data_IF_037607606176
#
_entry.id   IF_037607606176
#
_cell.length_a   1.000
_cell.length_b   1.000
_cell.length_c   1.000
_cell.angle_alpha   90.00
_cell.angle_beta   90.00
_cell.angle_gamma   90.00
#
_symmetry.space_group_name_H-M   'P 1'
#
loop_
_entity.id
_entity.type
_entity.pdbx_description
1 polymer ?
#
# COMPACT_ATOMS: atom_id res chain seq x y z
N UNK A 1 -19.57 6.27 -20.16
CA UNK A 1 -19.58 5.64 -21.11
C UNK A 1 -19.45 6.69 -22.51
N UNK A 2 -20.22 7.84 -23.06
CA UNK A 2 -20.68 8.27 -24.81
C UNK A 2 -18.70 9.02 -23.85
N UNK A 3 -18.18 9.58 -23.36
CA UNK A 3 -16.75 10.59 -23.26
C UNK A 3 -16.10 9.59 -23.68
N UNK A 4 -15.82 8.29 -23.53
CA UNK A 4 -14.66 7.45 -23.67
C UNK A 4 -14.82 6.96 -25.19
N UNK A 5 -16.07 6.77 -25.68
CA UNK A 5 -16.18 6.09 -26.89
C UNK A 5 -15.90 7.62 -28.05
N UNK A 6 -16.17 8.47 -27.53
CA UNK A 6 -16.17 9.49 -28.25
C UNK A 6 -14.74 9.75 -28.85
N UNK A 7 -14.22 9.76 -27.44
CA UNK A 7 -11.94 9.73 -27.41
C UNK A 7 -12.02 9.36 -28.31
N UNK A 8 -12.24 7.53 -28.39
CA UNK A 8 -11.98 6.82 -29.12
C UNK A 8 -12.08 6.64 -30.44
N UNK A 9 -12.70 7.11 -30.67
CA UNK A 9 -13.49 7.39 -32.44
C UNK A 9 -12.74 9.03 -32.30
N UNK A 10 -12.39 9.69 -31.78
CA UNK A 10 -11.53 11.19 -31.38
C UNK A 10 -12.33 12.42 -33.04
N UNK A 11 -14.43 11.79 -31.87
CA UNK A 11 -15.44 12.29 -31.95
C UNK A 11 -15.56 14.23 -31.09
N UNK A 12 -15.23 14.87 -32.07
CA UNK A 12 -15.52 16.47 -31.80
C UNK A 12 -16.84 16.90 -31.91
N UNK A 13 -18.29 16.91 -31.78
CA UNK A 13 -19.33 17.20 -31.48
C UNK A 13 -19.35 18.67 -31.16
N UNK A 14 -20.23 19.14 -32.02
CA UNK A 14 -20.42 20.67 -31.64
C UNK A 14 -21.71 21.37 -31.37
N UNK A 15 -22.23 20.52 -30.14
CA UNK A 15 -23.94 20.49 -30.27
C UNK A 15 -24.40 22.20 -29.58
N UNK A 16 -23.59 22.96 -29.09
CA UNK A 16 -24.00 24.25 -28.71
C UNK A 16 -25.03 25.03 -30.22
N UNK A 17 -24.08 24.42 -31.33
CA UNK A 17 -24.32 24.93 -32.64
C UNK A 17 -25.63 24.38 -33.50
N UNK A 18 -26.29 23.01 -33.04
CA UNK A 18 -27.03 22.28 -33.90
C UNK A 18 -28.45 23.06 -33.70
N UNK A 19 -28.88 23.06 -35.05
CA UNK A 19 -30.61 22.97 -34.90
C UNK A 19 -30.96 21.69 -35.08
N UNK A 20 -32.74 21.95 -34.75
CA UNK A 20 -33.21 20.95 -35.18
C UNK A 20 -33.26 20.52 -36.75
N UNK A 21 -33.23 21.25 -37.56
CA UNK A 21 -33.43 20.93 -39.00
C UNK A 21 -31.76 20.76 -39.48
N UNK A 22 -31.06 21.34 -39.51
CA UNK A 22 -29.53 21.17 -39.35
C UNK A 22 -28.94 19.01 -38.97
N UNK A 23 -29.91 19.14 -37.95
CA UNK A 23 -30.04 17.61 -37.49
C UNK A 23 -30.31 16.31 -37.84
N UNK A 24 -31.71 17.34 -38.81
CA UNK A 24 -32.58 16.63 -39.35
C UNK A 24 -32.34 16.33 -40.73
N UNK A 25 -31.36 17.13 -41.56
CA UNK A 25 -30.66 16.89 -42.51
C UNK A 25 -29.21 15.62 -42.47
N UNK A 26 -28.48 16.31 -41.75
CA UNK A 26 -27.54 15.23 -41.38
C UNK A 26 -27.70 13.89 -40.97
N UNK A 27 -28.83 13.55 -40.33
CA UNK A 27 -29.49 12.56 -39.85
C UNK A 27 -29.36 11.54 -41.44
N UNK A 28 -29.91 12.18 -42.23
CA UNK A 28 -30.29 11.80 -43.38
C UNK A 28 -29.03 12.01 -44.48
N UNK A 29 -27.79 12.35 -43.95
CA UNK A 29 -26.94 12.52 -45.32
C UNK A 29 -26.34 11.39 -45.84
N UNK A 30 -25.92 11.20 -47.18
CA UNK A 30 -25.31 10.10 -47.50
C UNK A 30 -24.25 9.60 -47.29
N UNK A 31 -23.41 10.69 -46.19
CA UNK A 31 -21.76 10.81 -45.88
C UNK A 31 -22.36 10.03 -44.46
N UNK A 32 -21.59 8.42 -43.99
CA UNK A 32 -22.38 8.35 -42.72
C UNK A 32 -21.15 8.74 -41.37
N UNK A 33 -20.27 9.40 -42.28
CA UNK A 33 -19.60 10.51 -40.85
C UNK A 33 -20.23 11.33 -40.28
N UNK A 34 -20.72 11.67 -41.54
CA UNK A 34 -22.33 13.06 -40.56
C UNK A 34 -23.52 12.67 -40.00
N UNK A 35 -23.99 11.27 -40.34
CA UNK A 35 -25.01 10.97 -39.66
C UNK A 35 -24.41 9.90 -37.99
N UNK A 36 -23.04 9.93 -37.94
CA UNK A 36 -22.65 9.57 -36.57
C UNK A 36 -22.38 10.85 -35.76
N UNK A 37 -21.33 12.05 -36.47
CA UNK A 37 -21.45 13.04 -36.08
C UNK A 37 -23.02 13.84 -35.30
N UNK A 38 -24.08 13.62 -36.32
CA UNK A 38 -25.33 14.14 -35.81
C UNK A 38 -26.11 13.04 -34.84
N UNK A 39 -25.81 11.72 -34.60
CA UNK A 39 -26.37 11.41 -33.32
C UNK A 39 -25.69 11.60 -32.26
N UNK A 40 -24.43 11.84 -32.28
CA UNK A 40 -23.20 11.72 -31.06
C UNK A 40 -24.09 13.50 -30.47
N UNK A 41 -23.95 14.16 -31.41
CA UNK A 41 -24.48 15.68 -31.24
C UNK A 41 -25.66 15.46 -30.22
N UNK A 42 -26.68 14.92 -30.75
CA UNK A 42 -27.89 14.72 -29.97
C UNK A 42 -27.52 14.01 -29.04
N UNK A 43 -26.68 12.89 -28.55
CA UNK A 43 -26.22 12.48 -27.57
C UNK A 43 -26.11 13.44 -26.49
N UNK A 44 -24.75 14.25 -27.02
CA UNK A 44 -24.31 15.45 -25.86
C UNK A 44 -24.99 15.97 -25.79
N UNK A 45 -25.86 16.74 -26.63
CA UNK A 45 -26.62 18.10 -26.12
C UNK A 45 -27.67 17.28 -25.01
N UNK A 46 -28.19 16.19 -24.81
CA UNK A 46 -28.79 15.84 -23.77
C UNK A 46 -28.08 15.48 -21.98
N UNK A 47 -26.98 15.00 -22.82
CA UNK A 47 -26.16 14.97 -21.11
C UNK A 47 -25.34 16.47 -20.71
N UNK A 48 -25.10 17.58 -21.43
CA UNK A 48 -24.67 18.76 -21.46
C UNK A 48 -25.59 19.69 -21.15
N UNK A 49 -26.83 19.75 -21.66
CA UNK A 49 -27.54 20.74 -21.95
C UNK A 49 -27.71 21.25 -20.17
N UNK A 50 -27.88 22.62 -19.71
CA UNK A 50 -28.47 22.95 -18.61
C UNK A 50 -29.56 22.51 -17.99
N UNK A 51 -29.81 21.37 -17.07
CA UNK A 51 -31.48 21.62 -16.73
C UNK A 51 -31.30 22.77 -15.60
N UNK A 52 -32.43 23.58 -15.30
CA UNK A 52 -32.77 24.71 -14.77
C UNK A 52 -33.09 23.79 -13.34
N UNK A 53 -32.71 23.86 -12.16
CA UNK A 53 -33.03 23.05 -11.06
C UNK A 53 -34.60 23.18 -10.71
N UNK A 54 -35.66 22.40 -10.80
CA UNK A 54 -36.84 23.16 -10.30
C UNK A 54 -37.14 23.31 -8.91
N UNK A 55 -36.02 22.74 -8.22
CA UNK A 55 -36.15 22.90 -6.45
C UNK A 55 -35.57 24.63 -5.95
N UNK A 56 -35.13 25.54 -7.08
CA UNK A 56 -34.52 26.54 -6.37
C UNK A 56 -35.67 28.00 -7.20
N UNK A 57 -36.46 27.66 -7.59
CA UNK A 57 -37.62 28.65 -8.00
C UNK A 57 -38.80 28.39 -7.57
N UNK A 58 -39.03 28.16 -6.18
CA UNK A 58 -40.20 28.51 -5.37
C UNK A 58 -40.71 30.19 -5.54
N UNK A 59 -41.34 30.79 -6.60
CA UNK A 59 -42.35 31.64 -6.81
C UNK A 59 -41.66 32.19 -8.62
N UNK A 60 -42.77 32.68 -9.56
CA UNK A 60 -42.82 32.91 -10.87
C UNK A 60 -42.70 31.65 -11.51
N UNK A 61 -43.75 31.16 -12.19
CA UNK A 61 -43.74 30.67 -13.49
C UNK A 61 -43.39 28.70 -13.42
N UNK A 62 -44.17 27.99 -13.79
CA UNK A 62 -43.64 26.59 -13.93
C UNK A 62 -42.36 26.77 -15.40
N UNK A 63 -41.60 26.81 -15.43
CA UNK A 63 -41.08 26.47 -16.44
C UNK A 63 -40.83 25.54 -17.04
N UNK A 64 -41.21 25.72 -18.51
CA UNK A 64 -42.06 24.14 -19.25
C UNK A 64 -40.84 23.17 -19.23
N UNK A 65 -41.25 21.81 -19.25
CA UNK A 65 -40.56 20.99 -19.22
C UNK A 65 -39.76 20.65 -20.65
N UNK A 66 -38.19 21.00 -20.80
CA UNK A 66 -37.79 20.80 -21.74
C UNK A 66 -37.60 18.97 -21.55
N UNK A 67 -38.74 18.50 -22.85
CA UNK A 67 -38.43 17.48 -23.04
C UNK A 67 -36.67 17.00 -23.87
N UNK A 68 -36.23 16.14 -23.18
CA UNK A 68 -34.94 15.62 -23.70
C UNK A 68 -34.18 15.83 -24.96
N UNK A 69 -34.68 15.10 -25.98
CA UNK A 69 -35.06 15.24 -27.29
C UNK A 69 -36.49 15.73 -28.06
N UNK A 70 -36.22 16.53 -29.10
CA UNK A 70 -37.08 17.07 -29.81
C UNK A 70 -38.53 16.13 -30.75
N UNK A 71 -39.22 16.09 -30.23
CA UNK A 71 -40.01 15.09 -30.90
C UNK A 71 -39.60 14.69 -32.58
N UNK A 72 -39.65 15.93 -33.24
CA UNK A 72 -39.17 15.73 -34.55
C UNK A 72 -37.92 14.55 -35.31
N UNK A 73 -37.04 14.60 -34.12
CA UNK A 73 -35.52 14.08 -33.98
C UNK A 73 -36.06 12.62 -33.77
N UNK A 74 -37.28 12.17 -33.15
CA UNK A 74 -36.86 10.90 -32.79
C UNK A 74 -37.18 9.58 -34.09
N UNK A 75 -38.37 9.87 -34.88
CA UNK A 75 -38.31 8.87 -35.90
C UNK A 75 -37.25 8.60 -36.99
N UNK A 76 -36.52 9.98 -36.97
CA UNK A 76 -35.32 9.82 -37.60
C UNK A 76 -33.66 8.76 -36.77
N UNK A 77 -34.11 9.18 -35.36
CA UNK A 77 -32.87 8.27 -33.92
C UNK A 77 -33.66 6.63 -34.52
N UNK A 78 -34.87 6.30 -34.25
CA UNK A 78 -35.54 5.01 -34.56
C UNK A 78 -34.70 4.80 -36.35
N UNK A 79 -35.12 5.31 -37.03
CA UNK A 79 -34.59 5.04 -38.47
C UNK A 79 -32.96 4.87 -38.41
N UNK A 80 -32.08 4.99 -37.90
CA UNK A 80 -30.80 4.65 -37.93
C UNK A 80 -30.54 3.77 -37.21
N UNK A 81 -30.96 3.01 -36.39
CA UNK A 81 -30.71 2.07 -35.83
C UNK A 81 -30.94 0.51 -36.60
N UNK A 82 -31.30 0.91 -38.07
CA UNK A 82 -31.41 0.08 -39.36
C UNK A 82 -30.73 0.53 -40.36
N UNK A 83 -29.61 0.94 -39.86
CA UNK A 83 -28.72 1.93 -41.72
C UNK A 83 -28.21 1.12 -41.89
N UNK A 84 -27.70 0.55 -43.37
CA UNK A 84 -26.29 -0.35 -43.66
C UNK A 84 -24.95 -0.29 -43.22
N UNK A 85 -24.69 1.01 -42.56
CA UNK A 85 -23.84 0.95 -41.98
C UNK A 85 -23.20 0.35 -40.71
N UNK A 86 -22.45 -0.41 -40.07
CA UNK A 86 -22.32 -1.01 -38.84
C UNK A 86 -21.64 -0.08 -37.63
N UNK A 87 -21.32 0.96 -38.04
CA UNK A 87 -20.96 2.20 -37.37
C UNK A 87 -21.78 2.96 -37.17
N UNK A 88 -22.59 3.59 -37.98
CA UNK A 88 -24.03 4.67 -37.80
C UNK A 88 -24.83 3.96 -37.13
N UNK A 89 -24.87 2.38 -37.12
CA UNK A 89 -26.24 1.63 -35.90
C UNK A 89 -25.68 1.26 -34.56
N UNK A 90 -24.12 1.21 -34.63
CA UNK A 90 -23.47 1.56 -33.25
C UNK A 90 -23.52 3.05 -32.76
N UNK A 91 -23.33 3.98 -33.36
CA UNK A 91 -23.92 5.32 -32.86
C UNK A 91 -25.21 5.61 -32.73
N UNK A 92 -25.84 4.94 -33.16
CA UNK A 92 -27.21 4.87 -32.83
C UNK A 92 -27.54 4.54 -32.04
N UNK A 93 -27.32 3.07 -31.52
CA UNK A 93 -27.59 2.81 -30.29
C UNK A 93 -26.73 3.20 -29.26
N UNK A 94 -25.93 3.74 -29.36
CA UNK A 94 -25.05 4.58 -28.04
C UNK A 94 -25.69 5.88 -27.66
N UNK A 95 -26.46 6.00 -29.01
CA UNK A 95 -27.41 7.33 -28.69
C UNK A 95 -28.32 7.32 -27.96
N UNK A 96 -29.24 6.28 -28.28
CA UNK A 96 -30.62 5.76 -27.99
C UNK A 96 -30.05 5.26 -26.01
N UNK A 97 -29.10 4.41 -25.68
CA UNK A 97 -28.54 4.55 -24.45
C UNK A 97 -28.54 5.64 -23.72
N UNK A 98 -28.12 6.58 -24.33
CA UNK A 98 -27.92 7.86 -23.76
C UNK A 98 -28.78 8.91 -23.79
N UNK A 99 -29.68 8.77 -24.27
CA UNK A 99 -30.96 9.81 -24.24
C UNK A 99 -32.21 8.96 -22.80
N UNK A 100 -31.59 7.52 -22.70
CA UNK A 100 -33.22 6.86 -22.05
C UNK A 100 -34.03 6.29 -22.78
N UNK A 101 -33.81 6.37 -24.42
CA UNK A 101 -34.69 5.70 -25.63
C UNK A 101 -34.26 4.33 -25.88
N UNK A 102 -34.05 3.61 -25.12
CA UNK A 102 -33.63 1.98 -25.27
C UNK A 102 -34.66 1.28 -26.08
N UNK A 103 -34.46 0.31 -27.07
CA UNK A 103 -35.54 -0.34 -27.54
C UNK A 103 -34.65 -1.88 -27.20
N UNK A 104 -36.05 -2.93 -27.99
CA UNK A 104 -34.88 -4.18 -28.58
C UNK A 104 -33.86 -4.20 -29.62
N UNK A 105 -34.22 -3.16 -30.67
CA UNK A 105 -32.98 -3.21 -31.42
C UNK A 105 -31.74 -2.33 -30.92
N UNK A 106 -31.22 -1.26 -30.36
CA UNK A 106 -30.46 -1.13 -29.89
C UNK A 106 -30.18 -2.25 -28.57
N UNK A 107 -30.58 -2.97 -27.96
CA UNK A 107 -30.18 -3.51 -27.21
C UNK A 107 -29.29 -4.93 -27.92
N UNK A 108 -30.08 -5.65 -29.23
CA UNK A 108 -29.88 -6.25 -30.02
C UNK A 108 -28.40 -5.78 -30.71
N UNK A 109 -28.15 -4.59 -31.16
CA UNK A 109 -26.63 -4.06 -31.82
C UNK A 109 -25.79 -3.94 -30.44
N UNK A 110 -26.28 -3.57 -29.47
CA UNK A 110 -25.51 -3.74 -28.20
C UNK A 110 -24.93 -5.45 -27.45
N UNK A 111 -25.53 -6.56 -27.62
CA UNK A 111 -25.08 -7.41 -27.80
C UNK A 111 -24.11 -8.09 -28.94
N UNK A 112 -24.40 -7.67 -30.34
CA UNK A 112 -23.89 -8.10 -31.04
C UNK A 112 -22.61 -7.21 -30.97
N UNK A 113 -22.13 -6.02 -30.94
CA UNK A 113 -21.15 -4.92 -30.57
C UNK A 113 -19.77 -5.82 -29.34
N UNK A 114 -20.59 -6.34 -28.37
CA UNK A 114 -20.31 -6.62 -27.03
C UNK A 114 -19.18 -7.84 -27.94
N UNK A 115 -19.42 -9.27 -28.70
CA UNK A 115 -19.20 -9.87 -29.28
C UNK A 115 -18.15 -9.85 -30.30
N UNK A 116 -18.41 -9.04 -31.29
CA UNK A 116 -17.91 -8.69 -32.71
C UNK A 116 -17.32 -7.82 -32.74
N UNK A 117 -17.82 -6.57 -31.77
CA UNK A 117 -17.09 -5.14 -31.94
C UNK A 117 -15.60 -5.31 -31.79
N UNK A 118 -15.10 -4.14 -31.81
CA UNK A 118 -13.86 -3.57 -31.23
C UNK A 118 -13.78 -3.19 -29.86
N UNK A 119 -12.45 -3.12 -29.39
CA UNK A 119 -12.01 -2.56 -28.19
C UNK A 119 -13.32 -1.75 -27.60
N UNK A 120 -13.53 -0.20 -27.98
CA UNK A 120 -14.13 0.74 -27.76
C UNK A 120 -15.31 0.45 -28.14
N UNK A 121 -15.95 -0.33 -29.26
CA UNK A 121 -17.55 -0.53 -29.34
C UNK A 121 -18.01 -2.00 -28.09
N UNK A 122 -17.31 -2.76 -28.37
CA UNK A 122 -17.36 -3.96 -27.25
C UNK A 122 -17.70 -3.23 -25.16
N UNK A 123 -17.10 -2.25 -25.24
CA UNK A 123 -16.81 -1.68 -23.87
C UNK A 123 -17.92 -0.57 -23.51
N UNK A 124 -18.23 0.02 -24.65
CA UNK A 124 -19.61 0.84 -24.74
C UNK A 124 -20.90 0.05 -24.64
N UNK A 125 -20.85 -1.21 -25.45
CA UNK A 125 -21.96 -1.83 -25.51
C UNK A 125 -21.90 -2.74 -24.01
N UNK A 126 -21.20 -3.23 -23.59
CA UNK A 126 -20.80 -3.62 -21.87
C UNK A 126 -21.43 -2.91 -20.66
N UNK A 127 -20.96 -1.56 -20.93
CA UNK A 127 -21.45 -0.49 -20.22
C UNK A 127 -23.23 -0.37 -20.07
N UNK A 128 -23.36 -0.18 -21.54
CA UNK A 128 -24.92 -0.14 -21.85
C UNK A 128 -25.82 -1.05 -21.29
N UNK A 129 -25.24 -2.25 -21.43
CA UNK A 129 -26.10 -3.76 -21.18
C UNK A 129 -26.44 -3.40 -19.21
N UNK A 130 -25.04 -2.70 -18.83
CA UNK A 130 -24.88 -3.22 -17.69
C UNK A 130 -25.95 -1.98 -16.85
N UNK A 131 -25.80 -1.15 -17.41
CA UNK A 131 -26.60 0.40 -16.99
C UNK A 131 -28.10 0.24 -17.47
N UNK A 132 -28.50 -1.04 -18.27
CA UNK A 132 -29.52 -1.60 -18.13
C UNK A 132 -30.12 -3.15 -17.43
N UNK A 133 -29.12 -3.18 -16.10
CA UNK A 133 -29.24 -4.38 -15.59
C UNK A 133 -28.97 -5.57 -16.10
N UNK A 134 -28.68 -5.93 -17.55
CA UNK A 134 -28.27 -7.36 -17.79
C UNK A 134 -26.89 -8.02 -17.71
N UNK A 135 -27.29 -8.97 -16.86
CA UNK A 135 -25.87 -9.88 -15.60
C UNK A 135 -25.41 -10.79 -16.64
N UNK A 136 -25.47 -10.71 -18.03
CA UNK A 136 -24.43 -12.29 -18.65
C UNK A 136 -23.14 -12.32 -18.49
N UNK A 137 -22.83 -13.36 -18.82
CA UNK A 137 -21.20 -13.54 -18.90
C UNK A 137 -20.20 -12.81 -19.39
N UNK A 138 -21.07 -12.72 -20.65
CA UNK A 138 -20.33 -11.70 -21.54
C UNK A 138 -20.07 -10.11 -21.14
N UNK A 139 -21.02 -9.64 -20.33
CA UNK A 139 -21.17 -8.52 -20.03
C UNK A 139 -20.03 -8.12 -18.90
N UNK A 140 -20.16 -8.73 -18.04
CA UNK A 140 -19.66 -8.96 -16.61
C UNK A 140 -18.37 -9.14 -16.95
N UNK A 141 -17.65 -10.09 -17.61
CA UNK A 141 -16.64 -10.58 -18.67
C UNK A 141 -15.38 -9.67 -18.85
N UNK A 142 -16.68 -8.50 -19.96
CA UNK A 142 -15.33 -8.17 -20.45
C UNK A 142 -16.00 -6.49 -19.72
N UNK A 143 -16.71 -6.37 -18.62
CA UNK A 143 -16.38 -5.43 -17.92
C UNK A 143 -15.14 -5.45 -17.04
N UNK A 144 -14.78 -6.57 -16.45
CA UNK A 144 -13.51 -7.47 -15.96
C UNK A 144 -12.20 -6.95 -16.45
N UNK A 145 -12.53 -7.74 -17.60
CA UNK A 145 -11.23 -7.54 -18.33
C UNK A 145 -10.86 -6.40 -18.34
N UNK A 146 -11.71 -4.98 -18.63
CA UNK A 146 -11.51 -3.87 -19.06
C UNK A 146 -11.40 -3.19 -17.77
N UNK A 147 -11.43 -3.42 -16.50
CA UNK A 147 -10.95 -3.07 -15.13
C UNK A 147 -9.31 -3.58 -15.16
N UNK A 148 -9.31 -4.82 -15.76
CA UNK A 148 -7.91 -5.25 -15.30
C UNK A 148 -6.79 -4.60 -16.58
N UNK A 149 -7.17 -4.94 -17.86
CA UNK A 149 -6.55 -4.41 -18.85
C UNK A 149 -5.49 -2.87 -19.08
N UNK A 150 -6.51 -2.01 -18.73
CA UNK A 150 -6.27 -0.60 -18.70
C UNK A 150 -5.61 -0.22 -17.84
N UNK A 151 -5.29 -0.56 -16.04
CA UNK A 151 -5.11 -0.12 -14.92
C UNK A 151 -5.26 1.66 -14.50
N UNK A 152 -6.05 2.20 -15.12
CA UNK A 152 -6.76 3.41 -15.06
C UNK A 152 -7.09 3.42 -13.98
N UNK A 153 -7.34 4.73 -13.12
CA UNK A 153 -8.34 5.07 -11.69
C UNK A 153 -9.70 5.38 -12.17
N UNK A 154 -10.02 5.62 -13.49
CA UNK A 154 -11.42 6.22 -13.93
C UNK A 154 -12.12 4.92 -14.34
N UNK A 155 -11.69 4.33 -15.49
CA UNK A 155 -12.07 3.23 -15.58
C UNK A 155 -12.42 2.36 -14.63
N UNK A 156 -11.10 2.07 -13.84
CA UNK A 156 -11.60 0.95 -12.62
C UNK A 156 -12.72 1.79 -11.45
N UNK A 157 -12.97 2.77 -11.21
CA UNK A 157 -14.55 3.23 -10.43
C UNK A 157 -15.16 3.11 -10.95
N UNK A 158 -15.55 3.14 -12.86
CA UNK A 158 -16.53 3.32 -13.47
C UNK A 158 -16.96 1.45 -13.85
N UNK A 159 -15.72 0.64 -14.04
CA UNK A 159 -15.94 -0.70 -14.04
C UNK A 159 -16.51 -1.20 -12.90
N UNK A 160 -16.17 -0.92 -11.54
CA UNK A 160 -16.42 -0.87 -10.22
C UNK A 160 -18.38 -0.26 -9.92
N UNK A 161 -18.46 0.26 -10.25
CA UNK A 161 -20.06 0.89 -10.17
C UNK A 161 -20.89 0.15 -11.17
N UNK A 162 -20.52 -0.13 -11.94
CA UNK A 162 -21.48 -1.16 -13.46
C UNK A 162 -21.57 -2.34 -12.24
N UNK A 163 -20.35 -2.96 -11.87
CA UNK A 163 -20.24 -4.38 -11.36
C UNK A 163 -21.37 -4.42 -10.04
N UNK A 164 -21.06 -3.05 -9.41
CA UNK A 164 -21.96 -3.19 -8.21
C UNK A 164 -23.48 -3.03 -8.55
N UNK A 165 -23.99 -2.33 -9.46
CA UNK A 165 -25.15 -2.35 -9.89
C UNK A 165 -25.79 -3.63 -10.02
N UNK A 166 -24.97 -5.07 -11.10
CA UNK A 166 -25.05 -5.54 -11.77
C UNK A 166 -24.86 -7.18 -10.68
N UNK A 167 -24.63 -6.92 -9.34
CA UNK A 167 -24.01 -8.02 -8.18
C UNK A 167 -25.54 -7.77 -7.41
N UNK A 168 -26.44 -6.70 -7.08
CA UNK A 168 -27.80 -6.62 -6.41
C UNK A 168 -28.75 -7.51 -7.50
N UNK A 169 -28.59 -7.54 -9.27
CA UNK A 169 -29.39 -9.03 -9.77
C UNK A 169 -28.73 -9.94 -9.79
N UNK A 170 -27.57 -10.41 -9.31
CA UNK A 170 -27.22 -11.76 -10.05
C UNK A 170 -25.54 -12.14 -9.20
N UNK A 171 -25.64 -13.27 -8.92
CA UNK A 171 -24.32 -13.79 -8.36
C UNK A 171 -22.87 -14.08 -9.15
N UNK A 172 -23.35 -14.11 -10.43
CA UNK A 172 -22.31 -13.99 -11.17
C UNK A 172 -20.90 -13.28 -11.23
N UNK A 173 -21.43 -12.02 -10.58
CA UNK A 173 -20.54 -11.14 -10.68
C UNK A 173 -19.84 -11.60 -9.70
N UNK A 174 -20.19 -12.14 -8.49
CA UNK A 174 -19.53 -12.63 -7.13
C UNK A 174 -18.03 -13.73 -7.60
N UNK A 175 -19.29 -14.73 -8.57
CA UNK A 175 -18.34 -15.60 -8.86
C UNK A 175 -17.23 -15.42 -10.04
N UNK A 176 -17.09 -14.59 -10.58
CA UNK A 176 -16.11 -14.25 -11.68
C UNK A 176 -15.32 -14.03 -11.11
N UNK A 177 -15.64 -12.94 -10.45
CA UNK A 177 -13.81 -12.21 -9.38
C UNK A 177 -13.29 -13.44 -7.99
N UNK A 178 -14.44 -14.55 -7.82
CA UNK A 178 -13.87 -15.50 -7.06
C UNK A 178 -12.80 -16.90 -7.77
N UNK A 179 -13.14 -16.74 -9.16
CA UNK A 179 -12.56 -17.13 -9.84
C UNK A 179 -10.69 -16.48 -9.92
N UNK A 180 -11.00 -15.68 -10.06
CA UNK A 180 -9.95 -14.23 -10.19
C UNK A 180 -9.32 -14.11 -9.02
N UNK A 181 -9.98 -14.11 -7.52
CA UNK A 181 -8.81 -14.83 -6.50
C UNK A 181 -7.75 -16.19 -6.89
N UNK A 182 -8.23 -16.55 -7.32
CA UNK A 182 -7.42 -17.96 -7.76
C UNK A 182 -6.51 -18.13 -8.99
N UNK A 183 -6.11 -16.78 -9.73
CA UNK A 183 -5.40 -16.54 -10.60
C UNK A 183 -3.62 -16.90 -10.14
N UNK A 184 -3.22 -17.40 -11.02
CA UNK A 184 -1.61 -17.47 -10.79
C UNK A 184 -0.94 -15.85 -10.63
N UNK A 185 -1.75 -15.23 -11.46
CA UNK A 185 -1.51 -13.58 -11.50
C UNK A 185 -1.62 -12.59 -10.53
N UNK A 186 -0.54 -12.28 -9.41
CA UNK A 186 -0.58 -11.48 -8.50
C UNK A 186 -1.77 -10.33 -8.42
N UNK A 187 -1.66 -9.84 -9.92
CA UNK A 187 -2.37 -8.39 -9.85
C UNK A 187 -3.82 -8.88 -10.40
N UNK A 188 -3.56 -9.41 -10.64
CA UNK A 188 -5.15 -9.84 -10.84
C UNK A 188 -5.91 -10.52 -9.64
N UNK A 189 -5.32 -11.02 -8.62
CA UNK A 189 -6.11 -11.31 -7.15
C UNK A 189 -6.07 -9.56 -6.59
N UNK A 190 -4.90 -9.45 -6.69
CA UNK A 190 -5.57 -7.43 -5.78
C UNK A 190 -6.12 -7.20 -6.45
N UNK A 191 -6.43 -6.84 -8.19
CA UNK A 191 -7.97 -6.39 -8.41
C UNK A 191 -9.31 -6.91 -8.42
N UNK A 192 -9.00 -8.33 -8.10
CA UNK A 192 -10.02 -8.38 -7.44
C UNK A 192 -10.52 -8.27 -6.34
N UNK A 193 -9.89 -8.27 -5.16
CA UNK A 193 -10.10 -8.26 -3.74
C UNK A 193 -10.43 -6.65 -3.71
N UNK A 194 -9.82 -5.95 -4.37
CA UNK A 194 -10.17 -4.44 -4.57
C UNK A 194 -11.71 -4.41 -5.10
N UNK A 195 -12.00 -4.75 -6.09
CA UNK A 195 -13.42 -4.95 -6.28
C UNK A 195 -14.38 -6.06 -5.91
N UNK A 196 -14.20 -6.43 -4.97
CA UNK A 196 -14.85 -6.83 -4.37
C UNK A 196 -15.34 -6.34 -2.87
N UNK A 197 -14.44 -5.33 -2.11
CA UNK A 197 -14.43 -4.21 -0.96
C UNK A 197 -15.61 -3.43 -1.53
N UNK A 198 -15.70 -2.71 -3.01
CA UNK A 198 -16.54 -2.15 -3.21
C UNK A 198 -18.21 -2.41 -2.99
N UNK A 199 -17.67 -3.53 -3.87
CA UNK A 199 -19.29 -4.60 -3.87
C UNK A 199 -19.99 -4.64 -3.28
N UNK A 200 -21.35 -4.29 -3.12
CA UNK A 200 -22.40 -4.19 -2.13
C UNK A 200 -22.86 -5.96 -2.07
N UNK A 201 -23.20 -6.53 -1.63
CA UNK A 201 -23.78 -7.71 -0.81
C UNK A 201 -23.54 -8.97 -0.18
N UNK A 202 -24.07 -10.38 -0.15
CA UNK A 202 -23.97 -10.78 0.84
C UNK A 202 -22.59 -11.40 0.49
N UNK A 203 -22.05 -11.99 1.20
CA UNK A 203 -20.29 -12.71 1.30
C UNK A 203 -20.76 -14.15 1.64
N UNK A 204 -20.88 -14.90 0.62
CA UNK A 204 -20.50 -16.05 0.66
C UNK A 204 -19.10 -16.84 1.89
N UNK A 205 -19.63 -17.74 2.78
CA UNK A 205 -18.62 -18.26 3.94
C UNK A 205 -17.35 -18.68 2.72
N UNK A 206 -17.62 -18.96 1.77
CA UNK A 206 -15.65 -19.98 1.46
C UNK A 206 -15.03 -18.10 0.31
N UNK A 207 -16.16 -17.66 -0.04
CA UNK A 207 -15.55 -16.14 -0.39
C UNK A 207 -14.76 -15.15 0.99
N UNK A 208 -15.31 -15.61 2.05
CA UNK A 208 -14.89 -14.98 3.49
C UNK A 208 -13.61 -15.68 3.67
N UNK A 209 -13.34 -17.32 3.72
CA UNK A 209 -12.34 -17.97 3.73
C UNK A 209 -11.04 -18.03 2.39
N UNK A 210 -11.58 -17.60 1.23
CA UNK A 210 -10.68 -17.71 0.67
C UNK A 210 -9.67 -16.04 0.34
N UNK A 211 -10.81 -15.03 0.97
CA UNK A 211 -9.95 -13.80 1.49
C UNK A 211 -8.94 -14.00 2.43
N UNK A 212 -9.48 -14.83 3.85
CA UNK A 212 -8.62 -14.71 4.73
C UNK A 212 -7.24 -15.87 4.64
N UNK A 213 -7.78 -16.74 3.65
CA UNK A 213 -6.20 -17.76 3.51
C UNK A 213 -5.41 -16.78 2.35
N UNK A 214 -5.53 -15.73 1.48
CA UNK A 214 -4.99 -14.88 0.48
C UNK A 214 -3.91 -13.92 1.63
N UNK A 215 -5.22 -13.34 2.47
CA UNK A 215 -4.67 -12.27 3.75
C UNK A 215 -3.27 -12.67 4.32
N UNK A 216 -2.99 -14.19 4.57
CA UNK A 216 -2.48 -14.85 5.95
C UNK A 216 -1.45 -15.45 4.88
N UNK A 217 -1.75 -16.42 3.73
CA UNK A 217 -0.75 -17.28 3.25
C UNK A 217 -0.28 -16.84 1.67
N UNK A 218 -0.60 -15.81 0.87
CA UNK A 218 -0.13 -15.19 -0.01
C UNK A 218 1.15 -15.21 0.03
N UNK A 219 2.12 -15.40 -1.42
CA UNK A 219 3.21 -14.50 -1.53
C UNK A 219 3.58 -13.50 -1.59
N UNK A 220 2.97 -13.22 -2.37
CA UNK A 220 3.02 -11.50 -2.92
C UNK A 220 2.29 -11.06 -1.68
N UNK A 221 3.43 -9.61 -0.73
CA UNK A 221 2.71 -8.79 0.14
C UNK A 221 1.61 -7.72 0.07
N UNK A 222 1.74 -7.30 -1.77
CA UNK A 222 0.22 -6.33 -2.15
C UNK A 222 -1.08 -7.07 -2.03
N UNK A 223 -1.02 -8.19 -2.35
CA UNK A 223 -2.28 -9.57 -2.39
C UNK A 223 -2.48 -9.20 -1.12
N UNK A 224 -1.63 -10.07 -0.12
CA UNK A 224 -2.11 -9.83 1.66
C UNK A 224 -2.67 -8.71 2.26
N UNK A 225 -2.34 -7.50 1.28
CA UNK A 225 -2.67 -6.64 1.85
C UNK A 225 -4.24 -6.13 1.40
N UNK A 226 -4.70 -6.30 -0.01
CA UNK A 226 -5.34 -6.48 -1.00
C UNK A 226 -6.37 -7.27 -0.23
N UNK A 227 -6.25 -8.15 0.35
CA UNK A 227 -7.13 -9.33 1.03
C UNK A 227 -7.62 -8.62 2.65
N UNK A 228 -6.73 -8.24 3.15
CA UNK A 228 -7.01 -7.71 4.15
C UNK A 228 -7.51 -6.14 4.51
N UNK A 229 -7.66 -5.32 3.36
CA UNK A 229 -8.63 -4.23 3.43
C UNK A 229 -9.77 -4.54 3.09
N UNK A 230 -10.11 -5.46 1.97
CA UNK A 230 -11.21 -6.04 1.31
C UNK A 230 -11.79 -6.74 2.72
N UNK A 231 -11.77 -7.44 3.73
CA UNK A 231 -11.92 -8.14 4.73
C UNK A 231 -12.79 -6.76 5.87
N UNK A 232 -11.86 -5.77 5.74
CA UNK A 232 -11.86 -4.55 6.49
C UNK A 232 -13.20 -3.67 5.98
N UNK A 233 -13.20 -3.72 4.81
CA UNK A 233 -14.65 -2.84 3.86
C UNK A 233 -15.35 -3.40 4.24
N UNK A 234 -15.46 -5.10 4.16
CA UNK A 234 -16.76 -5.86 3.87
C UNK A 234 -17.21 -6.06 5.01
N UNK A 235 -16.64 -5.36 6.25
CA UNK A 235 -17.21 -5.72 7.28
C UNK A 235 -16.89 -6.82 8.06
N UNK A 236 -16.18 -7.46 7.51
CA UNK A 236 -15.48 -8.83 8.17
C UNK A 236 -14.33 -8.38 8.87
N UNK A 237 -14.05 -7.33 9.63
CA UNK A 237 -12.46 -7.00 10.21
C UNK A 237 -12.45 -7.35 12.10
N UNK A 238 -14.53 -7.78 12.47
CA UNK A 238 -14.13 -8.51 13.73
C UNK A 238 -13.57 -10.14 13.65
N UNK A 239 -13.50 -10.84 12.57
CA UNK A 239 -13.17 -11.64 12.25
C UNK A 239 -11.45 -12.08 12.25
N UNK A 240 -11.13 -11.41 11.37
CA UNK A 240 -9.94 -10.84 11.23
C UNK A 240 -9.08 -10.11 12.61
N UNK A 241 -10.08 -9.42 13.65
CA UNK A 241 -9.59 -9.11 15.14
C UNK A 241 -9.30 -10.41 15.78
N UNK A 242 -10.43 -11.65 15.56
CA UNK A 242 -10.41 -12.57 16.55
C UNK A 242 -8.97 -13.52 16.24
N UNK A 243 -9.40 -13.64 14.99
CA UNK A 243 -7.90 -14.82 14.44
C UNK A 243 -6.60 -14.00 14.84
N UNK A 244 -6.48 -12.65 14.76
CA UNK A 244 -5.10 -12.33 15.46
C UNK A 244 -5.03 -12.26 16.74
N UNK A 245 -5.91 -12.23 17.56
CA UNK A 245 -6.19 -12.30 18.76
C UNK A 245 -5.54 -13.67 19.46
N UNK A 246 -6.13 -14.92 18.69
CA UNK A 246 -6.07 -16.59 19.42
C UNK A 246 -4.81 -16.53 18.56
N UNK A 247 -3.84 -16.44 17.59
CA UNK A 247 -2.60 -15.99 16.62
C UNK A 247 -1.19 -15.75 18.49
N UNK A 248 -1.67 -14.65 18.78
CA UNK A 248 -1.17 -13.64 19.77
C UNK A 248 -0.66 -14.39 20.95
N UNK A 249 -2.07 -14.56 21.47
CA UNK A 249 -2.27 -15.67 22.72
C UNK A 249 -1.63 -17.46 22.72
N UNK A 250 -2.49 -17.88 21.92
CA UNK A 250 -2.20 -19.51 21.84
C UNK A 250 -0.99 -20.04 20.58
N UNK A 251 -1.30 -18.69 19.51
CA UNK A 251 -0.18 -19.22 18.77
C UNK A 251 1.18 -19.70 18.91
N UNK A 252 1.72 -20.91 17.91
CA UNK A 252 3.36 -21.19 18.15
C UNK A 252 4.34 -19.64 17.32
N UNK A 253 5.32 -20.20 17.65
CA UNK A 253 6.45 -18.68 17.05
C UNK A 253 6.11 -18.39 15.95
N UNK A 254 5.64 -19.26 14.79
CA UNK A 254 5.09 -18.37 13.71
C UNK A 254 4.44 -17.84 13.76
N UNK A 255 3.35 -18.25 14.41
CA UNK A 255 1.67 -17.68 13.88
C UNK A 255 2.12 -16.28 14.84
N UNK A 256 2.59 -16.08 15.92
CA UNK A 256 2.79 -15.24 16.76
C UNK A 256 3.66 -13.85 15.80
N UNK A 257 4.58 -14.54 15.04
CA UNK A 257 5.41 -13.27 14.36
C UNK A 257 4.59 -13.12 13.02
N UNK A 258 3.43 -13.72 12.30
CA UNK A 258 2.89 -13.40 11.33
C UNK A 258 1.45 -12.31 12.05
N UNK A 259 0.81 -12.94 13.11
CA UNK A 259 0.02 -11.56 13.63
C UNK A 259 0.75 -10.25 13.78
N UNK A 260 2.01 -10.05 14.69
CA UNK A 260 2.25 -8.91 14.48
C UNK A 260 3.04 -8.26 13.67
N UNK A 261 3.41 -9.23 12.43
CA UNK A 261 3.42 -8.06 11.25
C UNK A 261 2.38 -7.78 10.69
N UNK A 262 1.63 -8.51 10.61
CA UNK A 262 0.22 -8.29 10.10
C UNK A 262 -0.73 -6.79 11.04
N UNK A 263 -0.51 -7.12 11.89
CA UNK A 263 -0.35 -5.90 12.58
C UNK A 263 0.31 -4.63 12.54
N UNK A 264 1.41 -4.70 12.72
CA UNK A 264 2.25 -3.38 12.10
C UNK A 264 1.96 -2.99 10.84
N UNK A 265 1.35 -3.86 9.73
CA UNK A 265 1.59 -3.22 8.57
C UNK A 265 0.20 -2.99 8.92
N UNK A 266 -1.03 -3.27 9.26
CA UNK A 266 -2.74 -2.83 9.63
C UNK A 266 -2.42 -1.65 9.94
N UNK A 267 -1.48 -1.21 11.08
CA UNK A 267 -1.68 0.22 11.85
C UNK A 267 -2.34 -0.56 12.90
N UNK A 268 -2.91 -1.16 13.36
CA UNK A 268 -4.13 -2.03 14.18
C UNK A 268 -4.00 -2.10 15.47
N UNK A 269 -3.70 -1.54 16.62
CA UNK A 269 -3.75 -1.97 17.96
C UNK A 269 -4.93 -1.88 18.79
N UNK A 270 -5.50 -2.50 19.27
CA UNK A 270 -6.96 -2.36 20.35
C UNK A 270 -6.25 -2.89 21.82
N UNK A 271 -7.33 -2.57 22.52
CA UNK A 271 -7.01 -3.17 23.88
C UNK A 271 -6.85 -4.14 24.19
N UNK A 272 -7.94 -5.24 23.23
CA UNK A 272 -8.01 -6.66 23.44
C UNK A 272 -7.14 -7.45 22.40
N UNK A 273 -6.10 -6.85 21.99
CA UNK A 273 -5.05 -7.15 21.42
C UNK A 273 -3.34 -7.00 22.10
N UNK A 274 -3.12 -5.68 22.72
CA UNK A 274 -2.20 -5.48 23.77
C UNK A 274 -1.90 -6.30 24.79
N UNK A 275 -2.07 -6.77 25.63
CA UNK A 275 -2.33 -8.20 26.33
C UNK A 275 -0.84 -9.16 25.59
N UNK A 276 -1.49 -9.89 24.43
CA UNK A 276 -1.02 -10.81 23.96
C UNK A 276 0.19 -10.01 23.18
N UNK A 277 0.70 -8.88 22.58
CA UNK A 277 1.61 -8.26 22.08
C UNK A 277 2.46 -8.16 22.94
N UNK A 278 1.74 -7.33 24.42
CA UNK A 278 2.97 -7.28 25.35
C UNK A 278 3.57 -8.91 25.82
N UNK A 279 3.21 -9.85 25.65
CA UNK A 279 3.70 -10.84 25.93
C UNK A 279 5.12 -11.58 24.87
N UNK A 280 4.48 -11.20 23.86
CA UNK A 280 5.65 -11.16 22.57
C UNK A 280 7.10 -10.76 23.00
N UNK A 281 7.59 -10.10 23.40
CA UNK A 281 8.27 -8.98 24.16
C UNK A 281 9.45 -9.99 24.95
N UNK A 282 8.66 -11.23 25.73
CA UNK A 282 9.32 -11.59 26.79
C UNK A 282 9.24 -12.84 25.77
N UNK A 283 8.97 -13.28 24.70
CA UNK A 283 8.90 -14.44 23.76
C UNK A 283 10.57 -15.67 24.24
N UNK A 284 10.60 -16.71 24.60
CA UNK A 284 11.23 -17.65 24.13
C UNK A 284 12.16 -17.53 23.03
N UNK A 285 11.88 -17.12 21.64
CA UNK A 285 12.06 -17.11 20.44
C UNK A 285 12.36 -16.02 20.47
N UNK A 286 13.80 -15.57 19.51
CA UNK A 286 14.12 -14.43 19.42
C UNK A 286 13.57 -13.58 18.19
N UNK A 287 12.77 -14.80 17.35
CA UNK A 287 12.22 -13.99 15.86
C UNK A 287 10.63 -13.94 16.08
N UNK A 288 10.07 -13.76 17.47
CA UNK A 288 9.06 -13.44 17.96
C UNK A 288 9.18 -11.73 19.02
N UNK A 289 10.29 -11.63 19.50
CA UNK A 289 10.49 -10.78 19.92
C UNK A 289 11.26 -9.47 19.18
N UNK A 290 11.84 -9.69 18.31
CA UNK A 290 12.62 -9.07 17.08
C UNK A 290 11.37 -8.11 16.14
N UNK A 291 9.90 -9.16 15.93
CA UNK A 291 8.80 -9.23 15.34
C UNK A 291 8.01 -8.17 16.16
N UNK A 292 8.21 -8.13 17.49
CA UNK A 292 7.61 -7.28 18.32
C UNK A 292 8.08 -5.91 18.57
N UNK A 293 9.15 -5.77 18.54
CA UNK A 293 10.22 -4.21 18.28
C UNK A 293 10.15 -3.54 17.23
N UNK A 294 9.57 -4.41 16.36
CA UNK A 294 9.52 -4.11 14.69
C UNK A 294 7.87 -3.23 14.57
N UNK A 295 6.85 -4.38 14.95
CA UNK A 295 5.48 -4.06 15.24
C UNK A 295 5.22 -2.74 16.28
N UNK A 296 6.29 -2.41 17.32
CA UNK A 296 5.92 -1.08 18.25
C UNK A 296 6.11 -0.33 17.45
N UNK A 297 7.90 -0.33 17.15
CA UNK A 297 8.25 0.49 16.05
C UNK A 297 7.26 1.28 14.96
N UNK A 298 7.11 0.03 14.32
CA UNK A 298 5.85 0.62 12.52
C UNK A 298 4.31 1.78 13.15
N UNK A 299 3.80 0.96 14.47
CA UNK A 299 2.88 1.83 15.22
C UNK A 299 3.09 2.79 15.93
N UNK A 300 4.21 2.91 16.13
CA UNK A 300 4.59 4.05 17.61
C UNK A 300 3.29 4.17 18.46
N UNK A 301 3.60 3.60 19.20
CA UNK A 301 2.48 3.15 19.83
C UNK A 301 2.97 3.98 21.32
N UNK A 302 3.06 4.67 22.34
CA UNK A 302 3.34 6.01 23.45
C UNK A 302 2.98 5.08 24.57
N UNK A 303 2.19 3.86 24.47
CA UNK A 303 1.75 3.05 25.86
C UNK A 303 2.83 3.06 26.92
N UNK A 304 3.09 3.48 27.92
CA UNK A 304 4.00 3.29 29.33
C UNK A 304 4.29 1.44 29.11
N UNK A 305 3.13 0.70 29.19
CA UNK A 305 3.35 -0.88 29.18
C UNK A 305 4.59 -1.35 27.80
N UNK A 306 4.40 -0.81 26.88
CA UNK A 306 5.17 -1.10 25.30
C UNK A 306 6.59 -0.03 25.93
N UNK A 307 6.76 0.71 26.31
CA UNK A 307 7.63 1.28 26.37
C UNK A 307 8.57 0.96 27.33
N UNK A 308 7.73 0.52 28.54
CA UNK A 308 8.91 -0.49 29.46
C UNK A 308 9.09 -1.57 29.04
N UNK A 309 8.55 -2.55 28.26
CA UNK A 309 8.87 -3.51 27.32
C UNK A 309 10.20 -3.61 26.80
N UNK A 310 10.24 -2.41 25.70
CA UNK A 310 11.01 -1.77 24.64
C UNK A 310 12.69 -1.49 25.88
N UNK A 311 12.22 -0.97 26.64
CA UNK A 311 13.67 -0.24 27.94
C UNK A 311 14.24 -1.82 27.96
N UNK A 312 13.50 -2.41 28.75
CA UNK A 312 13.85 -4.27 29.29
C UNK A 312 14.75 -4.74 28.72
N UNK A 313 14.51 -4.97 27.42
CA UNK A 313 14.62 -5.55 26.16
C UNK A 313 16.07 -5.21 25.70
N UNK A 314 16.10 -3.56 25.16
CA UNK A 314 17.04 -2.81 25.04
C UNK A 314 18.38 -2.93 26.10
N UNK A 315 18.25 -3.29 27.27
CA UNK A 315 18.73 -3.35 28.45
C UNK A 315 19.08 -4.38 28.96
N UNK A 316 18.85 -5.70 28.69
CA UNK A 316 18.44 -7.22 28.86
C UNK A 316 18.64 -8.55 27.98
N UNK A 317 18.35 -8.10 26.92
CA UNK A 317 18.34 -8.96 26.16
C UNK A 317 19.55 -9.74 25.54
N UNK A 318 19.42 -11.05 25.75
CA UNK A 318 20.67 -11.88 25.44
C UNK A 318 21.16 -11.84 24.05
N UNK A 319 20.64 -11.69 23.23
CA UNK A 319 20.97 -11.37 21.83
C UNK A 319 20.80 -9.85 21.25
N UNK A 320 22.02 -9.52 20.86
CA UNK A 320 22.03 -8.12 20.53
C UNK A 320 21.33 -7.61 19.67
N UNK A 321 21.17 -7.93 18.73
CA UNK A 321 20.09 -7.86 17.18
C UNK A 321 19.23 -7.20 18.10
N UNK A 322 18.48 -7.88 18.79
CA UNK A 322 17.33 -7.79 19.58
C UNK A 322 17.44 -6.24 20.31
N UNK A 323 18.12 -5.78 21.53
CA UNK A 323 18.73 -4.92 21.81
C UNK A 323 18.71 -3.68 20.36
N UNK A 324 19.35 -3.85 19.35
CA UNK A 324 19.23 -2.88 18.32
C UNK A 324 17.79 -2.67 18.10
N UNK A 325 17.24 -3.67 17.58
CA UNK A 325 15.75 -3.57 17.17
C UNK A 325 14.89 -3.02 18.39
N UNK A 326 14.97 -3.01 19.72
CA UNK A 326 14.47 -2.35 20.71
C UNK A 326 14.75 -1.25 20.83
N UNK A 327 16.26 -0.53 20.44
CA UNK A 327 16.40 0.87 20.52
C UNK A 327 15.70 1.53 18.99
N UNK A 328 15.73 0.70 18.20
CA UNK A 328 15.50 1.70 16.73
C UNK A 328 13.59 1.44 16.67
N UNK A 329 13.01 0.98 17.43
CA UNK A 329 11.63 0.83 17.58
C UNK A 329 11.50 2.10 19.13
N UNK A 330 12.48 2.74 19.61
CA UNK A 330 12.10 3.45 20.83
C UNK A 330 12.47 4.65 20.06
N UNK A 331 13.63 4.76 19.04
CA UNK A 331 13.63 5.98 17.90
C UNK A 331 12.55 6.53 17.34
N UNK A 332 11.51 5.08 16.62
CA UNK A 332 11.01 5.72 15.90
C UNK A 332 9.41 5.57 16.35
N UNK A 333 9.40 5.62 17.32
CA UNK A 333 8.08 5.81 17.95
C UNK A 333 8.29 7.37 18.70
N UNK A 334 9.71 7.95 18.68
CA UNK A 334 9.70 9.37 18.69
C UNK A 334 9.44 9.91 20.54
N UNK A 335 9.24 8.91 21.19
CA UNK A 335 8.73 9.52 22.59
C UNK A 335 9.93 9.86 23.25
N UNK A 336 10.38 11.34 23.27
CA UNK A 336 11.94 11.20 23.91
C UNK A 336 11.17 11.98 25.57
N UNK A 337 12.50 10.68 26.45
CA UNK A 337 12.45 10.94 27.89
C UNK A 337 13.40 11.05 28.64
N UNK A 338 14.00 11.24 29.67
CA UNK A 338 15.21 11.59 30.41
C UNK A 338 15.86 10.48 30.36
N UNK A 339 15.33 9.09 30.89
CA UNK A 339 15.53 8.06 30.72
C UNK A 339 16.08 7.32 29.55
N UNK A 340 14.77 7.68 28.39
CA UNK A 340 15.21 7.25 26.92
C UNK A 340 16.54 7.69 26.69
N UNK A 341 16.78 9.11 27.14
CA UNK A 341 17.80 10.00 26.78
C UNK A 341 19.42 9.01 27.39
N UNK A 342 19.17 8.90 28.41
CA UNK A 342 19.81 8.17 29.33
C UNK A 342 20.67 7.12 28.38
N UNK A 343 19.14 5.90 28.92
CA UNK A 343 19.92 4.92 28.21
C UNK A 343 20.57 5.00 26.31
N UNK A 344 20.08 5.43 25.68
CA UNK A 344 20.76 5.57 24.61
C UNK A 344 22.01 6.45 24.84
N UNK A 345 22.65 7.31 25.63
CA UNK A 345 23.94 7.80 25.83
C UNK A 345 24.73 6.33 26.16
N UNK A 346 24.24 5.70 27.59
CA UNK A 346 24.61 4.71 27.94
C UNK A 346 25.05 3.62 27.12
N UNK A 347 24.41 3.27 25.90
CA UNK A 347 24.30 2.08 25.02
C UNK A 347 25.50 3.04 23.73
N UNK A 348 25.58 4.04 23.95
CA UNK A 348 26.81 4.60 22.73
C UNK A 348 28.04 4.33 22.98
N UNK A 349 28.05 4.76 24.79
CA UNK A 349 29.30 4.70 25.59
C UNK A 349 29.84 3.63 26.00
N UNK A 350 28.93 2.30 26.56
CA UNK A 350 28.96 1.14 27.19
C UNK A 350 28.49 -0.02 26.57
N UNK A 351 28.28 -0.40 25.27
CA UNK A 351 27.85 -1.38 24.97
C UNK A 351 28.93 -1.95 24.11
N UNK A 352 29.33 -3.29 24.12
CA UNK A 352 30.10 -4.12 23.54
C UNK A 352 29.69 -4.27 22.14
N UNK A 353 28.80 -4.56 21.79
CA UNK A 353 28.27 -4.99 20.12
C UNK A 353 28.00 -3.58 19.58
N UNK A 354 29.06 -3.36 18.30
CA UNK A 354 29.13 -2.45 17.66
C UNK A 354 27.42 -2.01 16.73
N UNK A 355 27.02 -3.15 16.79
CA UNK A 355 25.36 -3.06 16.13
C UNK A 355 24.65 -1.91 17.07
N UNK A 356 24.68 -2.43 18.35
CA UNK A 356 23.59 -1.94 19.51
C UNK A 356 24.55 -0.35 19.49
N UNK A 357 25.53 -0.28 19.56
CA UNK A 357 26.14 1.61 19.50
C UNK A 357 25.87 1.69 18.60
N UNK A 358 25.78 1.67 17.45
CA UNK A 358 25.32 2.31 15.76
C UNK A 358 24.24 2.64 16.15
N UNK A 359 22.90 1.52 16.30
CA UNK A 359 21.72 2.07 16.18
C UNK A 359 21.48 3.23 17.43
N UNK A 360 21.86 2.81 18.86
CA UNK A 360 22.10 4.00 19.19
C UNK A 360 22.16 5.07 19.10
N UNK A 361 22.55 5.51 18.32
CA UNK A 361 23.64 6.23 17.74
C UNK A 361 22.64 7.49 16.61
N UNK A 362 22.25 6.12 15.57
CA UNK A 362 21.46 6.55 14.68
C UNK A 362 20.16 6.52 15.66
N UNK A 363 19.92 6.35 16.32
CA UNK A 363 18.16 6.87 17.22
C UNK A 363 18.40 8.28 17.63
N UNK A 364 19.70 8.51 18.44
CA UNK A 364 20.27 9.75 18.88
C UNK A 364 19.25 10.85 17.50
N UNK A 365 20.00 10.72 16.32
CA UNK A 365 19.88 11.06 15.20
C UNK A 365 18.22 11.20 14.73
N UNK A 366 17.29 10.21 14.87
CA UNK A 366 16.37 10.26 14.94
C UNK A 366 15.31 11.24 15.45
N UNK A 367 15.59 10.95 17.03
CA UNK A 367 14.97 12.28 17.92
C UNK A 367 15.24 13.25 17.97
N UNK A 368 16.48 13.74 17.13
CA UNK A 368 17.40 15.05 16.68
C UNK A 368 17.62 15.81 18.32
N UNK A 369 18.43 14.70 19.34
CA UNK A 369 19.14 15.47 20.40
C UNK A 369 20.29 15.72 20.26
N UNK A 370 20.16 17.24 21.14
CA UNK A 370 21.02 18.01 20.56
C UNK A 370 22.00 18.70 21.79
N UNK A 371 21.80 17.93 22.63
CA UNK A 371 22.16 18.76 24.15
C UNK A 371 23.57 18.83 24.71
N UNK A 372 24.38 19.20 25.39
CA UNK A 372 25.75 19.19 25.29
C UNK A 372 26.11 18.03 25.73
N UNK A 373 25.80 17.07 26.77
CA UNK A 373 25.92 15.89 26.94
C UNK A 373 26.00 14.93 26.15
N UNK A 374 24.79 15.00 24.92
CA UNK A 374 25.00 14.19 23.58
C UNK A 374 26.34 14.36 23.01
N UNK A 375 26.84 15.72 22.75
CA UNK A 375 27.62 16.45 22.00
C UNK A 375 29.16 15.40 22.44
N UNK A 376 29.02 15.78 24.42
CA UNK A 376 30.35 15.03 24.66
C UNK A 376 30.72 13.75 24.58
N UNK A 377 29.36 12.62 24.59
CA UNK A 377 29.43 11.49 24.67
C UNK A 377 29.96 10.65 23.12
N UNK A 378 29.10 11.56 22.31
CA UNK A 378 29.48 10.98 20.97
C UNK A 378 30.77 11.70 20.36
N UNK A 379 31.57 13.09 21.02
CA UNK A 379 32.77 13.65 20.62
C UNK A 379 33.91 12.60 21.64
N UNK A 380 33.90 11.79 22.33
CA UNK A 380 34.33 11.03 23.49
C UNK A 380 34.63 9.56 22.77
N UNK A 381 33.50 9.10 21.98
CA UNK A 381 33.53 7.64 21.83
C UNK A 381 33.46 7.82 20.58
N UNK A 382 33.99 8.78 19.85
CA UNK A 382 33.94 8.32 18.03
C UNK A 382 35.64 8.71 18.24
N UNK A 383 36.13 9.30 19.56
CA UNK A 383 38.23 9.21 19.67
C UNK A 383 38.51 7.55 19.76
N UNK A 384 37.34 6.71 20.89
CA UNK A 384 37.84 5.70 21.01
C UNK A 384 37.15 4.48 20.14
N UNK A 385 36.63 4.89 19.68
CA UNK A 385 35.69 3.82 18.80
C UNK A 385 36.69 3.00 17.42
N UNK A 386 36.43 1.53 17.56
CA UNK A 386 37.17 0.12 17.28
C UNK A 386 36.66 0.11 15.61
N UNK A 387 35.74 0.36 15.70
CA UNK A 387 34.69 -0.50 14.63
C UNK A 387 34.34 0.44 13.40
N UNK A 388 34.96 0.65 12.16
CA UNK A 388 34.67 1.77 11.19
C UNK A 388 32.84 2.32 10.84
N UNK A 389 32.42 1.24 10.66
CA UNK A 389 30.82 1.45 10.76
C UNK A 389 30.21 2.61 11.67
N UNK A 390 30.62 2.03 13.03
CA UNK A 390 29.72 2.67 13.96
C UNK A 390 30.57 4.46 14.00
N UNK A 391 32.08 4.34 13.82
CA UNK A 391 32.19 5.63 13.47
C UNK A 391 32.07 6.81 12.25
N UNK A 392 31.97 5.76 11.39
CA UNK A 392 30.83 6.50 10.26
C UNK A 392 29.63 7.16 10.41
N UNK A 393 28.59 6.11 11.04
CA UNK A 393 27.89 6.46 11.25
C UNK A 393 27.27 7.98 12.60
N UNK A 394 28.45 7.51 13.64
CA UNK A 394 28.79 8.58 14.67
C UNK A 394 29.06 9.97 14.41
N UNK A 395 30.22 10.11 13.02
CA UNK A 395 30.31 11.02 12.16
C UNK A 395 29.48 11.87 11.31
N UNK A 396 28.37 11.12 10.75
CA UNK A 396 27.14 11.43 10.02
C UNK A 396 26.12 12.32 11.18
N UNK A 397 26.01 11.71 12.74
CA UNK A 397 25.42 11.89 13.66
C UNK A 397 25.85 13.34 13.99
N UNK A 398 27.10 13.62 13.85
CA UNK A 398 27.74 14.88 14.65
C UNK A 398 27.46 16.01 13.41
N UNK A 399 27.62 15.35 12.44
CA UNK A 399 27.07 16.90 11.29
C UNK A 399 26.14 16.93 10.92
N UNK A 400 24.77 15.92 10.76
CA UNK A 400 23.50 16.39 11.15
C UNK A 400 22.93 17.37 12.65
N UNK A 401 23.36 16.72 13.58
CA UNK A 401 23.16 17.42 14.62
C UNK A 401 24.25 18.98 14.63
N UNK A 402 24.81 19.36 14.01
CA UNK A 402 25.42 20.64 13.48
C UNK A 402 26.60 21.01 14.82
N UNK A 403 26.90 19.81 15.50
CA UNK A 403 27.96 20.19 16.35
C UNK A 403 29.25 20.49 15.84
N UNK A 404 29.64 22.00 16.36
CA UNK A 404 30.64 22.21 16.01
C UNK A 404 32.07 21.29 16.26
N UNK A 405 32.93 21.38 15.28
CA UNK A 405 34.20 20.68 15.44
C UNK A 405 35.49 20.95 14.65
N UNK A 406 35.96 21.91 15.62
CA UNK A 406 36.67 23.26 15.02
C UNK A 406 37.96 22.83 15.54
N UNK A 407 38.26 22.35 16.78
CA UNK A 407 39.52 22.52 17.04
C UNK A 407 40.10 21.28 18.18
N UNK A 408 39.28 20.52 18.48
CA UNK A 408 39.77 19.01 18.96
C UNK A 408 40.34 17.72 18.24
N UNK A 409 40.09 18.28 16.85
CA UNK A 409 40.55 16.77 15.87
C UNK A 409 41.91 16.53 15.79
N UNK A 410 42.74 18.22 15.86
CA UNK A 410 44.53 18.06 15.48
C UNK A 410 44.90 17.73 16.65
N UNK A 411 44.33 18.25 17.82
CA UNK A 411 44.38 17.65 18.89
C UNK A 411 44.69 16.40 19.79
N UNK A 412 43.42 15.91 19.49
CA UNK A 412 43.03 14.50 19.52
C UNK A 412 43.89 13.62 18.61
N UNK A 413 43.99 13.87 17.09
CA UNK A 413 44.66 13.22 16.44
C UNK A 413 46.27 13.25 17.04
N UNK A 414 47.35 13.85 17.40
CA UNK A 414 48.07 14.09 18.08
C UNK A 414 48.15 13.23 18.91
N UNK A 415 47.06 13.50 20.23
CA UNK A 415 47.46 12.25 21.27
C UNK A 415 46.84 10.66 20.76
N UNK A 416 46.15 10.65 19.57
CA UNK A 416 46.04 9.13 19.16
C UNK A 416 47.64 8.87 18.84
N UNK A 417 48.27 9.64 18.26
CA UNK A 417 49.71 9.45 17.81
C UNK A 417 50.75 9.28 19.03
N UNK A 418 50.00 10.13 19.74
CA UNK A 418 51.04 9.34 21.28
C UNK A 418 50.81 8.13 22.02
N UNK A 419 49.45 7.99 21.55
CA UNK A 419 49.30 6.65 23.07
C UNK A 419 49.22 5.86 21.66
N UNK A 420 49.41 5.43 20.19
CA UNK A 420 49.88 4.70 19.64
C UNK A 420 51.66 4.68 19.67
N UNK A 421 52.50 5.37 19.74
CA UNK A 421 54.19 4.98 19.97
C UNK A 421 54.34 4.58 21.80
N UNK A 422 53.37 5.51 22.14
CA UNK A 422 53.45 4.44 23.84
C UNK A 422 53.11 3.11 24.17
N UNK A 423 52.02 2.71 23.29
CA UNK A 423 51.81 1.69 23.34
C UNK A 423 52.85 0.06 22.46
N UNK A 424 53.70 0.85 21.40
CA UNK A 424 54.92 0.11 21.37
C UNK A 424 55.96 -0.26 22.21
N UNK A 425 56.62 -1.47 22.52
CA UNK A 425 57.25 -1.72 23.52
C UNK A 425 58.66 -1.24 23.41
N UNK A 426 59.26 -0.40 24.03
CA UNK A 426 60.71 0.50 23.73
C UNK A 426 61.66 -0.57 24.14
N UNK A 427 61.88 -1.51 23.13
CA UNK A 427 63.18 -2.41 22.87
C UNK A 427 64.03 -1.93 21.78
N UNK A 428 65.20 -0.75 22.34
CA UNK A 428 66.96 -1.00 21.93
C UNK A 428 67.22 0.42 23.10
N UNK A 429 67.87 -0.04 24.25
CA UNK A 429 68.52 0.16 24.98
C UNK A 429 69.97 -0.64 24.67
N UNK A 430 70.54 -0.86 23.63
CA UNK A 430 71.83 -1.51 23.41
C UNK A 430 72.69 -1.11 24.68
N UNK A 431 72.91 -2.00 25.22
CA UNK A 431 74.59 -2.84 26.87
C UNK A 431 74.66 -3.77 26.19
N UNK A 432 75.75 -4.04 25.99
CA UNK A 432 76.71 -5.05 25.19
C UNK A 432 77.53 -5.26 26.51
N UNK A 433 77.59 -6.18 26.81
CA UNK A 433 79.20 -6.85 27.55
C UNK A 433 78.05 -8.34 28.56
N UNK A 434 78.71 -9.46 27.84
CA UNK A 434 77.94 -10.54 28.32
C UNK A 434 78.81 -11.23 29.94
N UNK A 435 77.84 -12.15 30.73
CA UNK A 435 78.47 -13.10 31.07
C UNK A 435 77.49 -14.56 31.37
N UNK A 436 77.71 -15.28 30.80
CA UNK A 436 76.68 -17.08 31.66
C UNK A 436 75.66 -16.29 32.49
N UNK A 437 74.61 -17.14 32.98
CA UNK A 437 74.54 -17.81 33.83
C UNK A 437 73.33 -18.71 33.82
N UNK A 438 73.12 -19.57 33.92
CA UNK A 438 71.70 -21.39 33.79
C UNK A 438 70.99 -20.86 34.80
N UNK A 439 69.66 -20.74 34.86
CA UNK A 439 68.95 -21.95 35.57
C UNK A 439 67.36 -22.20 35.60
N UNK A 440 66.96 -23.15 35.26
CA UNK A 440 65.38 -23.65 36.13
C UNK A 440 64.38 -22.83 35.93
N UNK A 441 63.17 -23.24 35.55
CA UNK A 441 62.49 -24.36 35.30
C UNK A 441 61.29 -24.27 36.24
N UNK A 442 60.39 -24.00 35.54
CA UNK A 442 59.10 -24.85 36.78
C UNK A 442 57.96 -24.94 34.93
N UNK A 443 58.07 -26.07 35.06
CA UNK A 443 55.99 -26.41 34.50
C UNK A 443 54.65 -26.38 35.78
N UNK A 444 53.74 -25.68 35.58
CA UNK A 444 52.97 -26.21 36.36
C UNK A 444 51.30 -26.46 34.54
N UNK A 445 51.01 -27.88 35.32
CA UNK A 445 50.35 -28.64 33.84
C UNK A 445 48.88 -28.00 34.00
N UNK A 446 48.48 -27.75 32.72
CA UNK A 446 46.83 -28.08 32.51
C UNK A 446 46.43 -29.45 32.53
N UNK A 447 45.77 -29.32 33.17
CA UNK A 447 44.66 -30.66 32.85
C UNK A 447 43.69 -30.40 31.88
N UNK A 448 43.47 -31.15 30.85
CA UNK A 448 42.39 -31.58 29.84
C UNK A 448 42.35 -32.56 29.65
N UNK A 449 40.55 -32.71 29.97
CA UNK A 449 39.77 -34.08 30.05
C UNK A 449 39.36 -34.17 28.88
N UNK A 450 39.57 -34.97 27.89
CA UNK A 450 38.95 -35.26 26.38
C UNK A 450 38.44 -36.57 26.49
N UNK A 451 37.30 -36.41 25.58
CA UNK A 451 36.70 -37.48 25.20
C UNK A 451 37.60 -38.64 24.65
N UNK A 452 36.47 -39.88 24.56
CA UNK A 452 36.85 -40.96 23.38
C UNK A 452 37.26 -41.87 23.83
N UNK A 453 36.41 -42.96 24.25
CA UNK A 453 36.11 -44.45 23.79
C UNK A 453 34.67 -44.57 24.36
#
# INVERSE_FOLDING_TARGET
MLEQWKNAWKLTPRWQNATIEGLMRALTDIHEVIRVTALITCATAVLERPRLDSDRLCGIGKAPVIQDVPVELQPLLRKTLRDENAHVRMAAAVCHYTIGMCNNEAQMIMKEALVHGNSADSWAAAQCLALEGIATFPVVKKILSQMFDKNDGTTEEQACLLLTQLSECSSLVYSLLAAKLNSCQWKDRILACRALSRIRGYVSQDLKNKLSQLMWNDWNLEVRQAAALALGEMKLGKEVHDQLRVKLNRGDCWMKVEALSLIGWLQLMTAKLLPGFLQCFSNDFVAVRREACLTAGALRIKDEMVLTCLFKIMQTDPHWKIKAFAIRALGQIGHVTPQLKHHLLWAVHHEEEPGVRREACHSIVTLQLQDESVQAILLERLILEPNEMVREEMNKAVKVLNFQHTEEQEMIQKIKNEVTRHREPSSKRKCGQGFLLEHRGIQLHIWRWSKGN
#
